data_IF_958268239524
#
_entry.id   IF_958268239524
#
_cell.length_a   1.000
_cell.length_b   1.000
_cell.length_c   1.000
_cell.angle_alpha   90.00
_cell.angle_beta   90.00
_cell.angle_gamma   90.00
#
_symmetry.space_group_name_H-M   'P 1'
#
loop_
_entity.id
_entity.type
_entity.pdbx_description
1 polymer ?
#
# COMPACT_ATOMS: atom_id res chain seq x y z
N UNK A 1 1.81 -0.32 8.85
CA UNK A 1 2.33 0.74 7.50
C UNK A 1 3.13 1.29 8.54
N UNK A 2 4.21 1.64 8.13
CA UNK A 2 5.62 2.34 8.75
C UNK A 2 5.23 3.75 9.00
N UNK A 3 5.48 4.39 10.08
CA UNK A 3 4.74 5.70 10.24
C UNK A 3 6.17 5.75 11.74
N UNK A 4 5.99 7.17 11.97
CA UNK A 4 6.79 7.94 12.99
C UNK A 4 5.86 8.21 14.44
N UNK A 5 4.78 7.63 14.45
CA UNK A 5 3.35 8.38 15.59
C UNK A 5 2.17 8.41 14.58
N UNK A 6 1.44 8.63 15.10
CA UNK A 6 -0.63 8.65 15.07
C UNK A 6 -0.21 10.10 14.18
N UNK A 7 -0.75 9.41 12.58
CA UNK A 7 -1.25 10.55 11.30
C UNK A 7 0.02 10.43 10.43
N UNK A 8 1.17 9.83 10.88
CA UNK A 8 2.69 10.12 9.72
C UNK A 8 2.82 8.85 8.99
N UNK A 9 1.66 7.84 8.54
CA UNK A 9 0.88 7.20 7.44
C UNK A 9 1.95 7.46 6.14
N UNK A 10 2.72 6.91 5.53
CA UNK A 10 3.05 7.24 3.82
C UNK A 10 2.53 6.09 3.35
N UNK A 11 2.98 6.32 2.35
CA UNK A 11 3.19 4.62 1.27
C UNK A 11 3.92 3.78 1.73
N UNK A 12 4.84 4.06 2.61
CA UNK A 12 5.82 2.79 3.25
C UNK A 12 5.00 2.16 3.99
N UNK A 13 5.53 0.72 3.75
CA UNK A 13 4.78 -0.28 4.57
C UNK A 13 6.39 -1.57 4.49
N UNK A 14 6.15 -2.51 5.62
CA UNK A 14 6.46 -3.20 6.01
C UNK A 14 6.18 -4.92 6.21
N UNK A 15 6.73 -6.12 5.30
CA UNK A 15 6.51 -7.45 5.53
C UNK A 15 7.30 -8.32 6.69
N UNK A 16 6.28 -8.23 7.99
CA UNK A 16 7.30 -9.55 8.84
C UNK A 16 7.79 -10.92 8.46
N UNK A 17 8.87 -10.73 9.05
CA UNK A 17 9.35 -12.52 8.38
C UNK A 17 9.31 -13.15 9.45
N UNK A 18 9.05 -12.82 11.03
CA UNK A 18 8.80 -13.25 11.77
C UNK A 18 7.66 -12.68 13.14
N UNK A 19 7.33 -13.04 13.89
CA UNK A 19 6.57 -12.59 14.87
C UNK A 19 7.07 -11.60 15.53
N UNK A 20 6.36 -10.37 15.43
CA UNK A 20 6.95 -9.08 16.11
C UNK A 20 6.29 -8.31 17.31
N UNK A 21 6.33 -8.78 18.23
CA UNK A 21 4.94 -8.18 19.27
C UNK A 21 5.36 -7.23 19.76
N UNK A 22 6.36 -6.59 19.79
CA UNK A 22 7.23 -5.27 20.07
C UNK A 22 6.46 -3.92 19.20
N UNK A 23 6.17 -4.49 17.69
CA UNK A 23 5.18 -3.61 16.88
C UNK A 23 4.09 -3.29 17.49
N UNK A 24 2.94 -4.38 18.00
CA UNK A 24 1.46 -4.22 18.27
C UNK A 24 0.86 -3.10 18.66
N UNK A 25 -0.07 -2.69 18.24
CA UNK A 25 -0.71 -1.64 18.39
C UNK A 25 -0.07 -0.39 18.04
N UNK A 26 1.43 -0.48 17.87
CA UNK A 26 2.29 1.04 17.03
C UNK A 26 1.95 1.42 15.76
N UNK A 27 1.53 0.03 14.93
CA UNK A 27 1.76 0.07 13.33
C UNK A 27 0.20 -0.34 13.02
N UNK A 28 -0.20 0.17 12.14
CA UNK A 28 -1.47 -0.19 11.47
C UNK A 28 -1.54 -1.62 10.66
N UNK A 29 -1.71 -2.41 11.08
CA UNK A 29 -2.08 -4.06 10.35
C UNK A 29 -3.16 -3.69 9.47
N UNK A 30 -2.93 -3.65 7.75
CA UNK A 30 -3.93 -3.59 6.80
C UNK A 30 -3.67 -5.10 6.26
N UNK A 31 -2.64 -6.25 6.17
CA UNK A 31 -2.93 -7.58 5.34
C UNK A 31 -2.08 -8.33 6.01
N UNK A 32 -2.26 -10.03 5.33
CA UNK A 32 -1.28 -10.62 5.54
C UNK A 32 -0.89 -11.45 4.03
N UNK A 33 0.57 -11.79 4.37
CA UNK A 33 0.74 -13.05 2.99
C UNK A 33 -0.08 -14.34 3.36
N UNK A 34 -0.83 -14.45 2.50
CA UNK A 34 -1.22 -15.72 2.11
C UNK A 34 -0.85 -16.48 1.25
N UNK A 35 0.02 -16.27 -0.17
CA UNK A 35 0.85 -17.14 -0.58
C UNK A 35 2.27 -16.36 -0.90
N UNK A 36 2.98 -17.21 -1.08
CA UNK A 36 4.83 -16.46 -1.37
C UNK A 36 5.56 -16.31 -0.73
N UNK A 37 5.43 -16.82 1.19
CA UNK A 37 6.38 -16.48 1.98
C UNK A 37 7.66 -16.77 2.23
N UNK A 38 7.99 -18.20 1.60
CA UNK A 38 9.42 -18.25 1.05
C UNK A 38 9.59 -17.14 0.17
N UNK A 39 9.39 -16.80 -0.65
CA UNK A 39 9.98 -15.63 -0.84
C UNK A 39 9.85 -14.17 -0.37
N UNK A 40 9.11 -14.08 0.33
CA UNK A 40 9.55 -12.75 0.98
C UNK A 40 10.65 -13.18 2.13
N UNK A 41 10.61 -14.29 3.39
CA UNK A 41 11.99 -14.69 3.59
C UNK A 41 13.24 -14.82 2.79
N UNK A 42 13.42 -14.62 1.18
CA UNK A 42 14.32 -14.82 0.56
C UNK A 42 14.94 -13.13 0.36
N UNK A 43 14.28 -12.44 0.57
CA UNK A 43 14.42 -11.00 0.28
C UNK A 43 15.22 -10.14 0.99
N UNK A 44 16.18 -9.75 0.12
CA UNK A 44 17.56 -8.64 0.45
C UNK A 44 17.56 -7.57 0.67
N UNK A 45 18.25 -6.86 0.98
CA UNK A 45 18.27 -5.24 0.95
C UNK A 45 18.47 -4.97 -0.30
N UNK A 46 17.90 -3.43 -0.41
CA UNK A 46 17.93 -3.62 -2.01
C UNK A 46 17.55 -4.21 -2.70
N UNK A 47 16.71 -4.97 -2.87
CA UNK A 47 15.53 -5.66 -4.02
C UNK A 47 14.85 -4.72 -3.74
N UNK A 48 14.06 -4.52 -5.50
CA UNK A 48 13.60 -3.66 -5.67
C UNK A 48 12.09 -4.35 -5.75
N UNK A 49 10.69 -3.70 -5.84
CA UNK A 49 9.52 -3.49 -6.10
C UNK A 49 9.48 -3.04 -7.64
N UNK A 50 9.18 -4.26 -8.59
CA UNK A 50 9.14 -3.96 -9.80
C UNK A 50 7.65 -3.67 -10.60
N UNK A 51 6.73 -3.85 -9.51
CA UNK A 51 5.54 -3.65 -9.75
C UNK A 51 4.48 -4.27 -8.80
N UNK A 52 3.40 -3.73 -8.47
CA UNK A 52 2.18 -4.04 -7.44
C UNK A 52 1.14 -3.95 -8.57
N UNK A 53 0.02 -4.55 -8.50
CA UNK A 53 -1.02 -5.30 -8.59
C UNK A 53 -2.45 -4.97 -7.84
N UNK A 54 -2.90 -4.46 -7.50
CA UNK A 54 -4.31 -4.72 -6.80
C UNK A 54 -5.38 -5.56 -7.40
N UNK A 55 -6.10 -6.38 -6.70
CA UNK A 55 -6.91 -7.13 -7.56
C UNK A 55 -7.95 -7.68 -6.68
N UNK A 56 -9.09 -8.12 -7.71
CA UNK A 56 -10.55 -7.98 -6.59
C UNK A 56 -11.58 -6.85 -7.01
N UNK A 57 -12.76 -7.29 -6.35
CA UNK A 57 -13.58 -6.06 -6.64
C UNK A 57 -13.76 -4.98 -5.91
N UNK A 58 -13.53 -3.74 -6.32
CA UNK A 58 -13.51 -2.53 -5.60
C UNK A 58 -14.68 -1.26 -6.00
N UNK A 59 -15.18 -1.63 -6.97
CA UNK A 59 -16.03 -0.82 -7.72
C UNK A 59 -17.01 -0.28 -6.42
N UNK A 60 -17.82 -1.01 -5.14
CA UNK A 60 -18.45 -0.30 -4.50
C UNK A 60 -17.46 0.80 -3.60
N UNK A 61 -16.28 0.54 -3.50
CA UNK A 61 -15.20 1.55 -2.80
C UNK A 61 -15.19 2.61 -3.94
N UNK A 62 -14.96 2.57 -4.94
CA UNK A 62 -14.53 3.50 -5.74
C UNK A 62 -16.13 4.48 -5.83
N UNK A 63 -16.99 3.91 -5.90
CA UNK A 63 -18.46 4.24 -6.16
C UNK A 63 -18.22 5.46 -4.78
N UNK A 64 -18.26 4.95 -3.71
CA UNK A 64 -18.48 5.84 -2.47
C UNK A 64 -17.03 7.38 -2.42
N UNK A 65 -16.12 6.48 -3.05
CA UNK A 65 -15.10 7.37 -3.21
C UNK A 65 -15.00 8.28 -4.65
N UNK A 66 -15.96 8.09 -4.93
CA UNK A 66 -15.95 9.21 -6.51
C UNK A 66 -15.30 11.00 -6.46
N UNK A 67 -15.91 11.06 -5.83
CA UNK A 67 -15.41 12.83 -5.36
C UNK A 67 -14.08 13.05 -4.86
N UNK A 68 -13.51 11.91 -4.34
CA UNK A 68 -12.26 12.24 -3.89
C UNK A 68 -11.08 11.51 -4.88
N UNK A 69 -11.56 10.51 -5.97
CA UNK A 69 -11.14 10.13 -6.65
C UNK A 69 -10.95 11.18 -7.95
N UNK A 70 -12.03 11.76 -8.15
CA UNK A 70 -12.04 12.81 -8.73
C UNK A 70 -10.64 13.78 -8.86
N UNK A 71 -11.05 14.30 -7.45
CA UNK A 71 -9.95 15.29 -6.69
C UNK A 71 -8.29 14.59 -7.10
N UNK A 72 -8.06 13.47 -6.80
CA UNK A 72 -6.89 12.84 -6.81
C UNK A 72 -6.53 12.46 -8.43
N UNK A 73 -6.96 12.57 -8.80
CA UNK A 73 -7.23 12.48 -10.64
C UNK A 73 -6.64 13.64 -11.10
N UNK A 74 -7.65 14.77 -10.81
CA UNK A 74 -6.91 16.09 -11.76
C UNK A 74 -5.33 16.58 -10.61
N UNK A 75 -5.34 16.10 -9.57
CA UNK A 75 -3.80 16.35 -9.41
C UNK A 75 -2.56 15.28 -9.98
N UNK A 76 -3.19 13.88 -10.23
CA UNK A 76 -2.25 13.74 -10.88
C UNK A 76 -2.39 13.61 -12.59
N UNK A 77 -3.11 14.47 -13.08
CA UNK A 77 -3.15 14.68 -14.19
C UNK A 77 -2.31 15.76 -14.85
N UNK A 78 -2.62 16.40 -13.52
CA UNK A 78 -1.99 17.99 -13.57
C UNK A 78 -0.18 17.73 -13.41
N UNK A 79 0.18 16.98 -12.66
CA UNK A 79 1.91 16.65 -11.99
C UNK A 79 2.50 15.63 -12.54
N UNK A 80 1.48 14.52 -12.61
CA UNK A 80 1.84 13.39 -12.93
C UNK A 80 1.16 12.92 -14.33
N UNK A 81 1.43 13.16 -15.91
CA UNK A 81 0.60 13.12 -17.26
C UNK A 81 1.38 12.11 -17.50
N UNK A 82 1.62 11.29 -17.18
CA UNK A 82 2.57 9.80 -17.75
C UNK A 82 1.80 8.91 -16.81
N UNK A 83 1.14 9.00 -15.66
CA UNK A 83 0.06 8.33 -14.97
C UNK A 83 -1.00 8.08 -15.50
N UNK A 84 -1.52 6.40 -15.37
CA UNK A 84 -2.78 6.78 -15.48
C UNK A 84 -4.08 6.66 -14.32
N UNK A 85 -5.00 7.69 -14.59
CA UNK A 85 -5.76 7.73 -13.67
C UNK A 85 -6.64 6.86 -12.61
N UNK A 86 -7.27 7.02 -11.69
CA UNK A 86 -7.76 6.11 -11.05
C UNK A 86 -9.12 5.38 -12.06
N UNK A 87 -9.60 4.53 -12.33
CA UNK A 87 -10.42 4.03 -12.90
C UNK A 87 -12.02 4.36 -12.06
#
# INVERSE_FOLDING_TARGET
MANSGPGTDGSQFFITHLATPHLNGKHSVFGKVVDGLPIVQSLRRKDTIESIRIEGDYSALFERKAPQLAEWNAVLEENYPNLLAAP
#
